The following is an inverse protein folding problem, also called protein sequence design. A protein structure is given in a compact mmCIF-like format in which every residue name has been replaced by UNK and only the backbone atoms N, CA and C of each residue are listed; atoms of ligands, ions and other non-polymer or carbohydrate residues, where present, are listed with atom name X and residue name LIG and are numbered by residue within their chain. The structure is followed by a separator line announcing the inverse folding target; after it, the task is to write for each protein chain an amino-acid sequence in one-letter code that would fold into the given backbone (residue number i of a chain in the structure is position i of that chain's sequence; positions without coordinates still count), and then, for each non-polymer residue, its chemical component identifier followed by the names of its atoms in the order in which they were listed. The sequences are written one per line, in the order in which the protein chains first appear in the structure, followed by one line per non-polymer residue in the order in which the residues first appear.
data_IF_473621400183
#
_entry.id   IF_473621400183
#
_cell.length_a   1.000
_cell.length_b   1.000
_cell.length_c   1.000
_cell.angle_alpha   90.00
_cell.angle_beta   90.00
_cell.angle_gamma   90.00
#
_symmetry.space_group_name_H-M   'P 1'
#
loop_
_entity.id
_entity.type
_entity.pdbx_description
1 polymer ?
#
# COMPACT_ATOMS: atom_id res chain seq x y z
N UNK A 1 6.46 0.41 -6.90
CA UNK A 1 7.48 0.88 -5.92
C UNK A 1 7.23 1.49 -4.54
N UNK A 2 6.55 1.11 -3.81
CA UNK A 2 6.29 1.15 -2.25
C UNK A 2 7.36 0.64 -1.56
N UNK A 3 8.36 -0.01 -2.10
CA UNK A 3 9.50 -0.42 -1.51
C UNK A 3 10.86 0.05 -2.28
N UNK A 4 12.30 0.00 -1.21
CA UNK A 4 13.49 0.21 -2.69
C UNK A 4 13.34 -0.27 -3.85
N UNK A 5 13.54 0.20 -4.60
CA UNK A 5 13.14 -0.22 -6.30
C UNK A 5 14.76 -1.28 -6.84
N UNK A 6 15.49 -1.28 -6.06
CA UNK A 6 16.91 -2.36 -5.72
C UNK A 6 16.38 -3.95 -6.18
N UNK A 7 16.11 -4.17 -4.71
CA UNK A 7 15.31 -4.95 -4.21
C UNK A 7 13.78 -6.00 -4.99
N UNK A 8 13.44 -5.13 -5.19
CA UNK A 8 11.92 -5.06 -5.73
C UNK A 8 12.78 -5.94 -7.13
N UNK A 9 13.42 -5.73 -8.13
CA UNK A 9 13.69 -6.11 -9.26
C UNK A 9 14.06 -7.82 -8.56
N UNK A 10 14.45 -7.78 -8.42
CA UNK A 10 15.27 -9.19 -7.39
C UNK A 10 14.28 -10.29 -7.04
N UNK A 11 13.20 -9.76 -6.28
CA UNK A 11 12.00 -10.61 -6.08
C UNK A 11 10.99 -10.49 -7.11
N UNK A 12 10.76 -9.50 -8.03
CA UNK A 12 9.69 -9.74 -9.48
C UNK A 12 10.39 -10.62 -10.33
N UNK A 13 11.64 -10.96 -10.76
CA UNK A 13 11.78 -11.84 -11.23
C UNK A 13 11.20 -13.32 -11.35
N UNK A 14 11.45 -14.18 -10.28
CA UNK A 14 10.35 -15.14 -10.39
C UNK A 14 9.90 -15.48 -10.57
N UNK A 15 8.67 -14.37 -10.12
CA UNK A 15 7.09 -14.31 -10.72
C UNK A 15 7.27 -14.33 -12.22
N UNK A 16 8.03 -13.56 -12.48
CA UNK A 16 8.03 -13.53 -14.20
C UNK A 16 8.45 -14.52 -14.94
N UNK A 17 9.48 -15.68 -14.40
CA UNK A 17 9.92 -16.59 -14.63
C UNK A 17 8.80 -18.06 -14.63
N UNK A 18 8.05 -17.60 -13.61
CA UNK A 18 6.70 -18.65 -13.21
C UNK A 18 5.72 -18.55 -14.23
N UNK A 19 5.77 -17.29 -14.47
CA UNK A 19 4.57 -16.48 -15.79
C UNK A 19 5.02 -17.21 -16.93
N UNK A 20 6.09 -17.13 -17.26
CA UNK A 20 6.71 -17.22 -18.34
C UNK A 20 6.54 -18.62 -18.61
N UNK A 21 6.54 -19.80 -17.57
CA UNK A 21 6.32 -21.18 -17.46
C UNK A 21 5.01 -21.67 -18.00
N UNK A 22 3.97 -21.03 -17.25
CA UNK A 22 2.43 -21.66 -17.28
C UNK A 22 2.10 -21.15 -18.59
N UNK A 23 2.56 -19.59 -19.29
CA UNK A 23 1.79 -19.08 -20.45
C UNK A 23 2.95 -19.68 -21.92
N UNK A 24 4.06 -20.11 -21.61
CA UNK A 24 4.82 -20.46 -22.58
C UNK A 24 5.20 -19.45 -23.19
N UNK A 25 5.28 -18.31 -22.63
CA UNK A 25 5.62 -16.96 -23.14
C UNK A 25 7.25 -16.70 -22.57
N UNK A 26 7.61 -15.35 -22.94
CA UNK A 26 8.75 -14.90 -22.87
C UNK A 26 8.24 -13.64 -21.81
N UNK A 27 8.76 -13.77 -20.40
CA UNK A 27 8.21 -12.58 -19.51
C UNK A 27 9.19 -12.31 -19.17
N UNK A 28 9.18 -10.91 -18.68
CA UNK A 28 10.44 -9.71 -17.63
C UNK A 28 10.19 -9.28 -17.32
N UNK A 29 10.45 -9.09 -15.99
CA UNK A 29 10.18 -8.05 -14.78
C UNK A 29 10.45 -6.28 -15.26
N UNK A 30 10.12 -5.64 -15.24
CA UNK A 30 10.05 -4.17 -15.31
C UNK A 30 9.43 -3.43 -13.76
N UNK A 31 10.69 -3.10 -13.18
CA UNK A 31 10.19 -2.01 -12.01
C UNK A 31 10.55 -0.81 -12.03
N UNK A 32 9.35 0.49 -12.03
CA UNK A 32 9.85 1.43 -12.56
C UNK A 32 10.19 1.87 -11.16
N UNK A 33 10.63 3.73 -10.81
CA UNK A 33 11.07 4.09 -10.09
C UNK A 33 9.91 4.87 -9.05
N UNK A 34 8.76 5.06 -9.65
CA UNK A 34 7.46 5.63 -8.56
C UNK A 34 6.48 4.97 -9.35
N UNK A 35 5.29 5.58 -9.42
CA UNK A 35 3.99 4.81 -9.57
C UNK A 35 3.71 5.54 -11.03
N UNK A 36 3.87 6.68 -10.81
CA UNK A 36 3.65 7.17 -12.07
C UNK A 36 4.08 6.76 -13.53
N UNK A 37 5.51 6.18 -13.23
CA UNK A 37 6.37 5.06 -14.03
C UNK A 37 5.61 3.91 -14.74
N UNK A 38 4.67 3.49 -13.81
CA UNK A 38 4.14 2.20 -14.03
C UNK A 38 3.17 2.29 -14.75
N UNK A 39 2.02 3.55 -14.92
CA UNK A 39 1.27 3.57 -15.44
C UNK A 39 1.34 3.98 -16.59
N UNK A 40 2.59 4.88 -17.11
CA UNK A 40 3.21 5.23 -18.66
C UNK A 40 3.63 3.88 -18.87
N UNK A 41 4.34 2.84 -18.69
CA UNK A 41 4.80 1.70 -18.90
C UNK A 41 3.53 0.81 -19.57
N UNK A 42 2.27 1.38 -18.68
CA UNK A 42 1.85 0.32 -19.30
C UNK A 42 0.71 1.22 -20.57
N UNK A 43 0.39 2.78 -20.74
CA UNK A 43 0.02 3.00 -21.72
C UNK A 43 0.82 3.28 -22.79
N UNK A 44 2.26 3.27 -22.97
CA UNK A 44 3.28 3.33 -23.94
C UNK A 44 3.55 1.44 -24.26
N UNK A 45 2.70 0.96 -23.87
CA UNK A 45 2.96 -0.69 -24.46
C UNK A 45 4.30 -1.29 -23.95
N UNK A 46 4.72 -0.31 -23.08
CA UNK A 46 6.31 -1.27 -22.67
C UNK A 46 5.97 -1.87 -21.58
N UNK A 47 4.95 -2.11 -20.48
CA UNK A 47 4.17 -3.64 -19.86
C UNK A 47 2.96 -3.90 -20.74
N UNK A 48 2.50 -4.81 -20.43
CA UNK A 48 1.16 -5.50 -20.96
C UNK A 48 1.11 -5.87 -19.99
N UNK A 49 1.38 -6.41 -18.44
CA UNK A 49 0.86 -6.72 -17.58
C UNK A 49 1.45 -5.94 -16.30
N UNK A 50 0.76 -5.48 -15.31
CA UNK A 50 1.07 -4.76 -14.16
C UNK A 50 1.07 -5.48 -12.85
N UNK A 51 1.67 -5.65 -12.00
CA UNK A 51 1.09 -6.43 -11.09
C UNK A 51 1.41 -5.21 -9.86
N UNK A 52 0.72 -5.79 -8.47
CA UNK A 52 1.26 -4.90 -6.94
C UNK A 52 0.90 -3.51 -7.46
N UNK A 53 -0.39 -3.25 -8.27
CA UNK A 53 -1.13 -2.13 -8.36
C UNK A 53 -1.64 -1.71 -6.83
N UNK A 54 -1.13 -0.43 -6.24
CA UNK A 54 -2.06 0.07 -5.48
C UNK A 54 -3.55 0.38 -5.59
N UNK A 55 -4.34 0.64 -4.50
CA UNK A 55 -6.00 0.70 -5.27
C UNK A 55 -5.83 1.85 -6.63
N UNK A 56 -5.03 3.27 -5.93
CA UNK A 56 -5.45 4.24 -6.97
C UNK A 56 -4.66 3.73 -8.24
N UNK A 57 -3.65 3.28 -8.43
CA UNK A 57 -2.87 2.91 -9.52
C UNK A 57 -3.90 2.39 -10.07
N UNK A 58 -4.59 1.54 -9.77
CA UNK A 58 -5.68 0.46 -10.26
C UNK A 58 -6.48 0.80 -10.83
N UNK A 59 -6.89 2.25 -10.28
CA UNK A 59 -8.20 3.01 -11.02
C UNK A 59 -7.53 3.55 -12.66
N UNK A 60 -5.79 4.65 -12.16
CA UNK A 60 -5.29 5.31 -12.75
C UNK A 60 -4.81 4.24 -14.24
N UNK A 61 -4.35 3.09 -14.08
CA UNK A 61 -4.10 1.83 -14.89
C UNK A 61 -5.47 2.30 -16.02
N UNK A 62 -7.32 1.74 -15.21
CA UNK A 62 -8.26 1.60 -16.12
C UNK A 62 -8.43 2.85 -17.04
N UNK A 63 -8.14 4.08 -16.44
CA UNK A 63 -8.82 5.33 -16.58
C UNK A 63 -7.61 6.31 -17.98
N UNK A 64 -6.73 5.85 -17.65
CA UNK A 64 -5.52 6.76 -18.04
C UNK A 64 -4.82 5.61 -19.67
N UNK A 65 -4.59 4.38 -18.87
CA UNK A 65 -4.01 3.65 -20.10
C UNK A 65 -4.55 2.43 -20.83
N UNK A 66 -6.03 2.80 -20.21
CA UNK A 66 -7.45 1.93 -20.83
C UNK A 66 -6.95 0.18 -20.26
N UNK A 67 -6.31 0.26 -19.64
CA UNK A 67 -5.86 -1.45 -18.61
C UNK A 67 -7.30 -2.06 -18.40
N UNK A 68 -7.32 -3.44 -18.11
CA UNK A 68 -8.10 -3.81 -17.46
C UNK A 68 -7.93 -4.29 -16.27
N UNK A 69 -8.76 -4.31 -15.27
CA UNK A 69 -8.26 -5.38 -13.81
C UNK A 69 -8.97 -6.23 -13.57
N UNK A 70 -7.66 -7.39 -13.23
CA UNK A 70 -8.38 -8.62 -13.36
C UNK A 70 -7.96 -9.27 -12.00
N UNK A 71 -7.13 -8.99 -11.54
CA UNK A 71 -7.16 -9.47 -9.82
C UNK A 71 -6.73 -8.26 -8.77
N UNK A 72 -7.10 -9.01 -7.53
CA UNK A 72 -7.08 -8.11 -6.60
C UNK A 72 -6.23 -9.61 -5.20
N UNK A 73 -5.50 -8.70 -4.50
CA UNK A 73 -4.22 -9.71 -3.74
C UNK A 73 -5.13 -9.92 -2.53
N UNK A 74 -5.14 -11.28 -1.61
CA UNK A 74 -5.84 -11.29 -0.49
C UNK A 74 -4.62 -11.46 0.50
N UNK A 75 -4.48 -10.62 1.55
CA UNK A 75 -3.74 -10.82 2.43
C UNK A 75 -3.90 -11.08 3.55
N UNK A 76 -3.44 -11.85 4.54
CA UNK A 76 -4.22 -12.31 6.27
C UNK A 76 -5.20 -12.85 5.99
N UNK A 77 -5.11 -13.32 4.88
CA UNK A 77 -7.10 -13.71 4.61
C UNK A 77 -8.28 -12.41 4.81
N UNK A 78 -7.50 -11.62 4.24
CA UNK A 78 -8.47 -10.44 3.95
C UNK A 78 -8.28 -9.61 2.35
N UNK A 79 -9.08 -9.17 1.44
CA UNK A 79 -9.18 -8.00 0.56
C UNK A 79 -9.03 -6.82 0.75
N UNK A 80 -8.85 -6.14 2.21
CA UNK A 80 -8.72 -5.06 2.57
C UNK A 80 -7.76 -4.98 3.61
N UNK A 81 -7.01 -3.91 3.62
CA UNK A 81 -6.26 -3.34 4.57
C UNK A 81 -6.25 -2.20 5.26
N UNK A 82 -5.48 -1.37 5.46
CA UNK A 82 -5.50 0.10 6.61
C UNK A 82 -4.31 0.76 6.15
N UNK A 83 -4.39 2.15 6.33
CA UNK A 83 -3.63 3.39 6.71
C UNK A 83 -3.41 3.02 8.09
N UNK A 84 -1.97 2.81 8.28
CA UNK A 84 -1.61 3.17 9.76
C UNK A 84 -0.83 4.50 10.25
N UNK A 85 -1.01 5.00 11.33
CA UNK A 85 -0.49 6.50 11.82
C UNK A 85 0.37 5.77 12.53
N UNK A 86 1.57 6.17 13.16
CA UNK A 86 2.72 5.76 13.66
C UNK A 86 3.54 7.14 14.37
N UNK A 87 3.92 6.96 15.67
CA UNK A 87 4.68 7.61 16.20
C UNK A 87 5.53 7.48 17.15
N UNK A 88 6.98 8.22 17.45
CA UNK A 88 7.89 8.21 18.16
C UNK A 88 7.46 8.82 19.38
N UNK A 89 6.30 9.79 19.87
CA UNK A 89 6.01 10.28 20.79
C UNK A 89 4.36 9.92 21.13
N UNK A 90 4.55 8.48 21.79
CA UNK A 90 3.08 7.48 22.36
C UNK A 90 2.73 8.48 23.20
N UNK A 91 3.72 9.46 24.49
CA UNK A 91 3.09 10.24 25.22
C UNK A 91 1.85 11.26 24.98
N UNK A 92 2.04 11.69 23.60
CA UNK A 92 1.03 12.91 22.85
C UNK A 92 -0.13 12.24 21.95
N UNK A 93 0.34 11.08 21.40
CA UNK A 93 -0.86 10.64 20.30
C UNK A 93 -1.76 9.53 21.05
N UNK A 94 -0.92 8.69 22.15
CA UNK A 94 -2.10 7.63 23.06
C UNK A 94 -2.69 7.96 24.28
N UNK A 95 -3.95 7.37 24.66
CA UNK A 95 -4.93 8.07 25.48
C UNK A 95 -4.83 7.06 26.94
N UNK A 96 -3.72 5.78 26.13
CA UNK A 96 -3.46 4.74 26.94
C UNK A 96 -2.39 4.25 27.19
N UNK A 97 -1.73 3.43 27.41
CA UNK A 97 0.02 2.96 28.17
C UNK A 97 -0.35 1.77 26.26
N UNK A 98 0.90 2.09 25.91
CA UNK A 98 1.16 1.20 24.16
C UNK A 98 1.05 -0.51 24.55
N UNK A 99 0.66 -1.17 24.26
CA UNK A 99 0.61 -2.57 24.47
C UNK A 99 1.23 -3.23 22.92
N UNK A 100 1.59 -4.52 23.35
CA UNK A 100 2.62 -5.08 22.36
C UNK A 100 1.48 -5.80 21.55
N UNK A 101 1.76 -6.16 20.43
CA UNK A 101 1.54 -7.85 20.09
C UNK A 101 2.40 -9.22 19.98
N UNK A 102 2.00 -10.82 19.67
CA UNK A 102 3.02 -11.34 19.84
C UNK A 102 4.02 -10.93 19.42
N UNK A 103 4.62 -10.15 18.40
CA UNK A 103 5.73 -10.16 18.29
C UNK A 103 6.78 -8.59 18.97
N UNK A 104 6.04 -8.02 19.39
CA UNK A 104 6.72 -7.22 20.42
C UNK A 104 6.28 -5.90 19.37
N UNK A 105 5.60 -5.56 18.70
CA UNK A 105 4.67 -4.29 17.95
C UNK A 105 3.75 -3.43 19.03
N UNK A 106 4.41 -2.07 19.05
CA UNK A 106 3.29 -1.40 20.23
C UNK A 106 2.50 -0.72 19.12
N UNK A 107 1.26 -0.85 20.08
CA UNK A 107 -0.29 -0.08 19.51
C UNK A 107 -0.68 0.31 20.70
N UNK A 108 -1.82 1.63 20.68
CA UNK A 108 -2.29 1.82 21.27
C UNK A 108 -3.93 2.31 20.71
N UNK A 109 -4.66 3.30 22.18
CA UNK A 109 -5.79 3.80 21.52
C UNK A 109 -7.00 2.69 21.19
N UNK A 110 -7.05 0.89 21.14
CA UNK A 110 -7.62 0.49 20.69
C UNK A 110 -7.31 -0.17 19.65
N UNK A 111 -6.27 0.26 19.07
CA UNK A 111 -5.81 -0.31 17.49
C UNK A 111 -5.39 -1.93 17.68
N UNK A 112 -4.57 -2.35 18.48
CA UNK A 112 -4.86 -4.01 18.78
C UNK A 112 -5.77 -4.92 19.14
N UNK A 113 -7.00 -3.98 19.54
CA UNK A 113 -8.65 -4.78 19.47
C UNK A 113 -9.50 -4.71 18.30
N UNK A 114 -8.65 -4.35 17.12
CA UNK A 114 -9.41 -4.50 16.19
C UNK A 114 -9.08 -5.40 15.52
N UNK A 115 -10.13 -6.39 14.94
CA UNK A 115 -10.44 -7.78 14.53
C UNK A 115 -10.39 -7.54 12.75
N UNK A 116 -10.61 -6.21 12.33
CA UNK A 116 -10.71 -5.78 10.63
C UNK A 116 -10.49 -4.51 10.50
N UNK A 117 -10.40 -4.27 9.79
CA UNK A 117 -9.98 -3.48 8.54
C UNK A 117 -11.27 -2.33 8.78
N UNK A 118 -12.53 -3.06 8.68
CA UNK A 118 -13.88 -2.92 9.08
C UNK A 118 -14.08 -1.48 10.40
N UNK A 119 -13.39 -2.40 11.59
CA UNK A 119 -13.53 -1.57 12.70
C UNK A 119 -12.50 -0.06 12.80
N UNK A 120 -12.01 0.55 12.19
CA UNK A 120 -11.45 1.48 11.88
C UNK A 120 -12.94 2.58 11.26
N UNK A 121 -12.11 4.22 10.93
CA UNK A 121 -11.04 4.47 11.64
C UNK A 121 -11.26 4.35 13.26
N UNK A 122 -9.68 4.62 13.62
CA UNK A 122 -9.34 4.92 14.90
C UNK A 122 -8.19 5.57 15.08
N UNK A 123 -8.26 6.47 16.67
CA UNK A 123 -7.71 7.27 16.80
C UNK A 123 -7.23 8.78 15.91
N UNK A 124 -8.45 8.81 15.07
CA UNK A 124 -8.78 9.51 14.16
C UNK A 124 -8.92 11.39 15.23
N UNK A 125 -9.18 11.69 16.29
CA UNK A 125 -9.82 12.08 16.95
C UNK A 125 -8.00 12.87 17.33
N UNK A 126 -6.82 12.32 17.32
CA UNK A 126 -5.73 12.67 17.65
C UNK A 126 -4.85 13.83 16.19
N UNK A 127 -5.67 13.11 15.05
CA UNK A 127 -5.00 13.86 14.23
C UNK A 127 -5.18 15.60 13.86
N UNK A 128 -5.84 15.70 14.66
CA UNK A 128 -5.81 17.21 15.24
C UNK A 128 -4.58 17.86 15.70
N UNK A 129 -3.77 17.43 16.33
CA UNK A 129 -2.62 17.56 17.17
C UNK A 129 -1.07 17.88 16.27
N UNK A 130 -1.82 17.35 15.10
CA UNK A 130 -0.72 17.32 14.00
C UNK A 130 -0.37 18.38 13.26
N UNK A 131 -1.02 19.62 13.50
CA UNK A 131 -1.44 20.98 13.37
C UNK A 131 0.71 21.36 13.52
N UNK A 132 0.94 22.16 12.61
CA UNK A 132 1.97 22.32 12.62
C UNK A 132 3.78 21.26 12.73
N UNK A 133 3.30 19.81 12.90
CA UNK A 133 4.02 18.92 13.27
C UNK A 133 4.56 18.64 11.81
N UNK A 134 5.49 17.66 11.74
CA UNK A 134 6.44 17.26 10.81
C UNK A 134 5.87 15.66 10.51
N UNK A 135 5.04 15.39 9.29
CA UNK A 135 4.66 13.97 8.85
C UNK A 135 5.40 13.71 7.98
N UNK A 136 5.45 12.43 8.15
CA UNK A 136 6.33 11.59 6.90
C UNK A 136 5.38 10.73 6.13
N UNK A 137 4.97 11.21 5.07
CA UNK A 137 4.39 10.60 4.09
C UNK A 137 5.28 9.83 3.08
N UNK A 138 4.62 8.84 2.22
CA UNK A 138 5.24 7.64 1.44
C UNK A 138 5.69 8.51 0.05
N UNK A 139 4.90 8.67 -0.76
CA UNK A 139 4.84 9.59 -2.28
C UNK A 139 3.18 9.76 -2.74
N UNK A 140 2.92 10.57 -3.31
CA UNK A 140 1.89 11.47 -3.86
C UNK A 140 0.56 10.30 -4.33
N UNK A 141 1.53 9.51 -5.18
CA UNK A 141 0.76 8.43 -5.63
C UNK A 141 0.28 7.69 -4.29
N UNK A 142 0.75 7.03 -3.54
CA UNK A 142 0.50 6.25 -2.62
C UNK A 142 -1.17 6.70 -1.80
N UNK A 143 -1.54 5.15 -1.69
CA UNK A 143 -2.91 5.49 -1.21
C UNK A 143 -3.25 5.69 0.05
N UNK A 144 -2.25 4.71 0.77
CA UNK A 144 -2.76 4.16 2.40
C UNK A 144 -1.43 5.06 3.08
N UNK A 145 -0.27 5.31 2.38
CA UNK A 145 1.32 6.54 2.31
C UNK A 145 0.32 8.03 2.36
N UNK A 146 -0.60 8.38 1.46
CA UNK A 146 -0.44 9.73 1.27
C UNK A 146 -2.42 10.37 1.26
N UNK A 147 -3.20 9.83 -0.04
CA UNK A 147 -4.14 10.01 -0.20
C UNK A 147 -5.68 10.04 0.99
N UNK A 148 -5.25 8.66 1.70
CA UNK A 148 -6.47 8.50 2.59
C UNK A 148 -5.84 9.45 4.11
N UNK A 149 -4.36 9.42 4.44
CA UNK A 149 -4.20 10.25 5.23
C UNK A 149 -4.18 11.65 5.11
N UNK A 150 -4.69 12.46 3.77
CA UNK A 150 -4.40 13.43 3.03
C UNK A 150 -5.98 14.07 3.80
N UNK A 151 -7.05 13.46 3.29
CA UNK A 151 -8.26 13.17 3.87
C UNK A 151 -8.57 13.35 5.05
N UNK A 152 -7.91 12.06 5.79
CA UNK A 152 -8.23 11.89 7.24
C UNK A 152 -7.70 13.30 7.75
N UNK A 153 -6.74 13.88 7.36
CA UNK A 153 -6.35 15.88 7.95
C UNK A 153 -7.10 16.67 8.15
N UNK A 154 -7.81 16.46 6.58
CA UNK A 154 -8.58 17.53 5.94
C UNK A 154 -10.06 17.44 7.01
N UNK A 155 -10.57 16.26 7.06
CA UNK A 155 -12.04 16.08 8.07
C UNK A 155 -11.23 16.06 9.61
N UNK A 156 -10.24 16.06 9.97
CA UNK A 156 -10.08 16.63 11.39
C UNK A 156 -9.52 17.91 11.47
N UNK A 157 -9.52 18.78 10.38
CA UNK A 157 -9.66 20.19 10.08
C UNK A 157 -8.13 20.94 10.33
N UNK A 158 -7.06 19.71 9.63
CA UNK A 158 -5.93 20.56 9.42
C UNK A 158 -5.59 20.09 7.63
N UNK A 159 -5.35 20.81 7.51
CA UNK A 159 -4.92 21.37 6.47
C UNK A 159 -3.35 20.27 5.63
N UNK A 160 -4.15 19.37 4.56
CA UNK A 160 -3.12 18.65 4.19
C UNK A 160 -1.81 18.99 3.98
N UNK A 161 -1.58 20.54 3.34
CA UNK A 161 -0.24 20.76 2.46
C UNK A 161 0.18 21.82 3.50
N UNK A 162 -0.51 22.56 4.39
CA UNK A 162 -0.10 24.19 4.81
C UNK A 162 -0.40 24.15 6.22
N UNK A 163 -1.09 23.05 6.76
CA UNK A 163 -1.34 22.64 7.98
C UNK A 163 -0.37 21.93 9.16
N UNK A 164 0.32 21.65 7.82
CA UNK A 164 1.50 20.41 8.92
C UNK A 164 2.95 20.66 7.49
N UNK A 165 3.74 20.37 8.32
CA UNK A 165 4.92 19.49 7.72
C UNK A 165 5.46 18.72 6.74
N UNK A 166 4.98 18.35 5.40
CA UNK A 166 5.13 16.98 4.87
C UNK A 166 6.20 17.26 4.36
N UNK A 167 7.10 15.76 4.96
CA UNK A 167 8.11 14.98 3.94
C UNK A 167 7.66 13.52 3.11
N UNK A 168 8.23 13.54 2.33
CA UNK A 168 7.78 12.25 1.88
C UNK A 168 8.74 11.75 1.81
N UNK A 169 8.71 10.55 2.15
CA UNK A 169 10.06 9.29 2.30
C UNK A 169 10.41 8.55 0.91
N UNK A 170 9.55 8.52 -0.24
CA UNK A 170 10.04 7.69 -1.33
C UNK A 170 9.48 6.10 -1.44
N UNK A 171 9.55 5.88 0.19
CA UNK A 171 8.93 4.43 0.03
C UNK A 171 8.09 4.42 2.03
N UNK A 172 6.95 3.03 2.38
CA UNK A 172 6.72 2.60 2.95
C UNK A 172 7.85 2.62 4.42
N UNK A 173 8.85 1.68 4.08
CA UNK A 173 10.07 1.49 4.88
C UNK A 173 10.56 2.96 5.36
N UNK A 174 10.73 3.99 4.45
CA UNK A 174 11.08 5.02 4.52
C UNK A 174 10.76 5.88 5.44
N UNK A 175 9.26 5.94 5.21
CA UNK A 175 8.50 6.56 6.29
C UNK A 175 8.28 6.39 7.59
N UNK A 176 8.73 4.77 7.99
CA UNK A 176 8.80 4.23 9.16
C UNK A 176 10.08 4.67 9.86
N UNK A 177 10.78 4.37 8.81
CA UNK A 177 12.40 5.06 9.37
C UNK A 177 12.86 6.87 9.18
N UNK A 178 11.71 7.06 8.96
CA UNK A 178 11.83 8.70 9.38
C UNK A 178 11.33 8.69 10.55
N UNK A 179 10.09 8.47 11.38
CA UNK A 179 9.50 8.41 12.20
C UNK A 179 10.48 7.56 13.18
N UNK A 180 11.31 6.26 12.94
CA UNK A 180 12.56 5.78 14.04
C UNK A 180 13.50 6.60 14.30
N UNK A 181 13.74 7.52 13.28
CA UNK A 181 15.23 8.29 13.25
C UNK A 181 14.76 9.92 13.86
N UNK A 182 13.86 10.25 14.07
CA UNK A 182 13.36 11.10 14.56
C UNK A 182 13.28 12.36 13.48
N UNK A 183 13.32 12.01 12.19
CA UNK A 183 13.09 13.18 11.50
C UNK A 183 11.49 13.51 10.99
N UNK A 184 10.87 12.86 11.43
CA UNK A 184 9.48 12.98 11.65
C UNK A 184 8.84 12.87 13.15
N UNK A 185 7.39 13.40 13.87
CA UNK A 185 7.35 13.33 15.03
C UNK A 185 6.07 12.21 14.37
N UNK A 186 5.65 11.98 13.29
CA UNK A 186 4.71 11.12 12.72
C UNK A 186 4.86 10.69 11.63
N UNK A 187 4.24 9.44 11.21
CA UNK A 187 4.36 8.76 10.51
C UNK A 187 3.22 8.35 9.83
N UNK A 188 2.93 7.97 8.34
CA UNK A 188 2.08 7.08 7.67
C UNK A 188 2.59 5.71 6.88
N UNK A 189 1.94 4.78 6.71
CA UNK A 189 2.07 3.62 6.22
C UNK A 189 0.98 2.31 5.89
N UNK A 190 0.99 1.83 5.14
CA UNK A 190 -0.13 0.21 4.93
C UNK A 190 0.36 -0.69 6.61
N UNK A 191 -0.37 -1.54 6.63
CA UNK A 191 -0.26 -2.20 7.91
C UNK A 191 0.24 -3.42 7.52
N UNK A 192 1.43 -4.05 8.12
CA UNK A 192 2.32 -2.65 8.92
C UNK A 192 3.29 -2.56 8.36
N UNK A 193 3.91 -2.02 8.06
CA UNK A 193 5.35 -1.42 7.22
C UNK A 193 6.86 -1.62 7.94
N UNK A 194 6.58 -1.64 9.54
CA UNK A 194 7.39 -1.35 10.34
C UNK A 194 8.28 -2.64 10.38
N UNK A 195 8.18 -4.22 9.98
CA UNK A 195 8.41 -5.44 9.84
C UNK A 195 9.66 -5.27 8.49
N UNK A 196 9.39 -4.36 7.56
CA UNK A 196 9.97 -3.92 6.84
C UNK A 196 11.52 -3.49 6.99
N UNK A 197 11.77 -2.67 8.37
CA UNK A 197 13.38 -2.34 8.75
C UNK A 197 13.13 -3.11 10.02
N UNK A 198 12.78 -4.01 10.54
CA UNK A 198 13.28 -4.72 11.73
C UNK A 198 14.61 -5.35 11.80
N UNK A 199 15.08 -5.77 10.47
CA UNK A 199 16.26 -6.07 10.25
C UNK A 199 17.31 -5.51 10.77
N UNK A 200 17.20 -3.82 10.39
CA UNK A 200 18.07 -2.57 10.47
C UNK A 200 17.86 -2.05 11.69
N UNK A 201 16.55 -2.38 12.10
CA UNK A 201 15.57 -1.43 13.37
C UNK A 201 15.91 -2.48 14.13
N UNK A 202 16.07 -3.19 15.28
CA UNK A 202 15.44 -4.18 15.90
C UNK A 202 14.69 -3.82 17.11
N UNK A 203 15.04 -2.69 17.35
CA UNK A 203 13.33 -2.16 18.40
C UNK A 203 12.32 -1.44 17.89
N UNK A 204 12.24 -1.25 16.40
CA UNK A 204 11.13 -0.51 15.85
C UNK A 204 10.27 -0.53 16.26
N UNK A 205 9.10 -1.66 16.32
CA UNK A 205 8.30 -1.88 17.40
C UNK A 205 8.20 -1.64 18.47
N UNK A 206 9.05 -1.33 19.22
CA UNK A 206 8.67 -0.77 20.55
C UNK A 206 9.03 1.04 20.58
N UNK A 207 9.76 1.62 19.75
CA UNK A 207 10.02 3.04 19.46
C UNK A 207 9.30 4.06 18.60
N UNK A 208 8.61 2.92 17.69
CA UNK A 208 7.45 3.58 16.61
C UNK A 208 6.05 2.54 16.71
N UNK A 209 5.52 3.45 17.70
CA UNK A 209 3.91 3.06 18.25
C UNK A 209 2.77 3.34 17.06
N UNK A 210 2.07 2.48 16.53
CA UNK A 210 0.97 2.77 16.04
C UNK A 210 -0.40 2.93 17.26
N UNK A 211 -0.90 4.44 16.53
CA UNK A 211 -1.84 4.97 17.66
C UNK A 211 -2.93 5.26 16.52
N UNK A 212 -3.22 5.25 15.31
CA UNK A 212 -4.40 5.52 14.53
C UNK A 212 -4.32 4.57 13.07
N UNK A 213 -6.11 3.85 13.00
CA UNK A 213 -6.13 3.21 11.68
C UNK A 213 -6.85 4.21 11.04
N UNK A 214 -6.93 4.08 9.40
CA UNK A 214 -8.45 4.55 8.57
C UNK A 214 -9.34 3.72 8.37
N UNK A 215 -10.42 3.77 7.75
CA UNK A 215 -11.33 2.93 7.15
C UNK A 215 -10.38 2.05 6.16
N UNK A 216 -11.26 1.38 5.80
CA UNK A 216 -11.22 0.18 4.72
C UNK A 216 -10.70 0.28 3.84
N UNK A 217 -9.55 -0.33 3.38
CA UNK A 217 -8.81 0.27 1.85
C UNK A 217 -8.88 -0.95 1.32
N UNK A 218 -9.26 -1.26 -0.22
CA UNK A 218 -9.11 -2.57 -1.04
C UNK A 218 -7.93 -2.69 -1.21
N UNK A 219 -7.33 -4.05 -1.39
CA UNK A 219 -6.00 -4.75 -1.26
C UNK A 219 -5.10 -4.05 -2.95
N UNK A 220 -3.91 -4.48 -2.94
CA UNK A 220 -3.40 -4.00 -4.54
C UNK A 220 -3.98 -5.09 -5.40
N UNK A 221 -3.82 -5.12 -6.70
CA UNK A 221 -3.92 -5.66 -7.42
C UNK A 221 -3.35 -5.63 -9.15
N UNK A 222 -3.61 -6.48 -9.74
CA UNK A 222 -3.27 -6.72 -11.13
C UNK A 222 -3.85 -6.30 -12.15
N UNK A 223 -3.39 -5.74 -13.07
CA UNK A 223 -4.04 -5.13 -14.32
C UNK A 223 -3.09 -5.88 -15.64
N UNK A 224 -3.90 -5.36 -16.83
CA UNK A 224 -3.47 -6.25 -18.07
C UNK A 224 -4.10 -4.81 -19.07
N UNK A 225 -2.93 -4.66 -19.92
CA UNK A 225 -2.92 -3.95 -21.24
C UNK A 225 -4.38 -3.90 -21.81
N UNK A 226 -5.16 -3.10 -22.25
CA UNK A 226 -6.66 -3.23 -22.50
C UNK A 226 -6.91 -3.83 -23.92
N UNK A 227 -5.42 -3.44 -25.18
CA UNK A 227 -5.60 -3.87 -26.21
C UNK A 227 -5.18 -5.50 -26.41
N UNK A 228 -4.38 -5.89 -25.05
CA UNK A 228 -4.59 -7.93 -24.98
C UNK A 228 -5.77 -8.79 -25.70
N UNK A 229 -5.45 -9.57 -26.65
CA UNK A 229 -6.90 -10.20 -26.93
C UNK A 229 -7.43 -11.13 -25.48
N UNK A 230 -8.66 -11.38 -25.57
CA UNK A 230 -9.68 -11.71 -24.39
C UNK A 230 -9.11 -13.00 -23.83
N UNK A 231 -8.68 -14.07 -24.60
CA UNK A 231 -7.99 -15.59 -24.35
C UNK A 231 -6.65 -15.21 -23.52
N UNK A 232 -5.72 -14.37 -24.34
CA UNK A 232 -4.85 -14.23 -23.21
C UNK A 232 -4.95 -13.26 -22.21
N UNK A 233 -5.84 -12.34 -21.88
CA UNK A 233 -6.01 -12.00 -20.94
C UNK A 233 -6.62 -13.01 -19.65
N UNK A 234 -7.73 -13.84 -20.65
CA UNK A 234 -7.88 -15.02 -19.55
C UNK A 234 -6.81 -15.96 -19.26
N UNK A 235 -5.74 -16.68 -20.04
CA UNK A 235 -4.86 -17.29 -19.91
C UNK A 235 -3.71 -16.62 -18.73
N UNK A 236 -3.19 -15.11 -18.58
CA UNK A 236 -2.41 -14.85 -17.53
C UNK A 236 -3.42 -14.59 -16.14
N UNK A 237 -4.71 -14.33 -15.99
CA UNK A 237 -5.91 -13.81 -15.02
C UNK A 237 -5.60 -15.64 -14.34
N UNK A 238 -5.92 -16.91 -15.39
CA UNK A 238 -5.45 -18.25 -14.75
C UNK A 238 -4.47 -18.54 -14.35
N UNK A 239 -3.17 -18.09 -14.94
CA UNK A 239 -1.65 -18.41 -14.88
C UNK A 239 -1.49 -17.65 -13.44
N UNK A 240 -1.77 -16.22 -13.07
CA UNK A 240 -1.92 -15.97 -11.46
C UNK A 240 -2.55 -16.59 -10.64
N UNK A 241 -4.02 -16.92 -10.54
CA UNK A 241 -4.46 -17.80 -9.74
C UNK A 241 -3.83 -19.24 -9.65
N UNK A 242 -3.47 -19.95 -10.47
CA UNK A 242 -2.61 -21.05 -10.89
C UNK A 242 -0.96 -21.05 -9.89
N UNK A 243 -0.18 -20.29 -10.16
CA UNK A 243 0.93 -20.09 -9.54
C UNK A 243 0.76 -19.62 -7.60
N UNK A 244 -0.32 -18.58 -7.39
CA UNK A 244 -1.08 -18.35 -5.86
C UNK A 244 -0.90 -19.63 -5.52
N UNK A 245 -1.37 -21.14 -6.24
CA UNK A 245 -2.27 -21.78 -5.36
C UNK A 245 -0.97 -23.13 -5.27
N UNK A 246 0.52 -22.59 -5.80
CA UNK A 246 1.64 -23.67 -5.23
C UNK A 246 2.61 -22.94 -4.41
N UNK A 247 3.35 -24.15 -4.02
CA UNK A 247 4.09 -23.74 -2.56
C UNK A 247 5.67 -22.90 -3.21
N UNK A 248 5.81 -22.88 -4.22
CA UNK A 248 6.67 -22.12 -4.82
C UNK A 248 6.27 -20.64 -5.06
N UNK A 249 5.05 -20.44 -5.92
CA UNK A 249 4.15 -19.21 -6.45
C UNK A 249 3.91 -18.12 -4.97
N UNK A 250 3.52 -19.00 -4.10
CA UNK A 250 2.93 -18.72 -2.80
C UNK A 250 4.10 -17.71 -2.15
N UNK A 251 5.49 -18.53 -1.84
CA UNK A 251 6.45 -18.27 -1.78
C UNK A 251 7.08 -17.16 -2.28
N UNK A 252 6.89 -16.92 -3.56
CA UNK A 252 7.18 -15.47 -4.25
C UNK A 252 6.12 -14.49 -4.25
N UNK A 253 5.19 -14.91 -3.91
CA UNK A 253 4.03 -14.26 -3.64
C UNK A 253 4.15 -13.19 -2.29
N UNK A 254 4.44 -13.91 -1.45
CA UNK A 254 4.64 -13.32 -0.23
C UNK A 254 6.04 -12.82 -0.02
N UNK A 255 6.67 -13.44 -0.20
CA UNK A 255 8.18 -12.44 -0.41
C UNK A 255 8.28 -11.23 -1.39
N UNK A 256 7.13 -10.96 -2.49
CA UNK A 256 6.81 -9.73 -2.81
C UNK A 256 5.92 -8.95 -2.06
N UNK A 257 5.09 -9.21 -1.69
CA UNK A 257 3.59 -8.11 -0.65
C UNK A 257 3.43 -8.96 -0.15
N UNK A 258 3.37 -10.15 0.70
CA UNK A 258 2.69 -10.58 1.68
C UNK A 258 1.55 -11.18 0.92
N UNK A 259 1.44 -11.31 -0.09
CA UNK A 259 0.28 -12.39 -0.61
C UNK A 259 -0.19 -13.73 -0.63
N UNK A 260 -1.23 -13.71 0.00
CA UNK A 260 -1.58 -15.10 0.70
C UNK A 260 -2.77 -15.84 -0.97
N UNK A 261 -3.54 -15.02 -1.79
CA UNK A 261 -3.86 -15.03 -2.73
C UNK A 261 -4.27 -14.17 -3.53
N UNK A 262 -4.86 -14.88 -4.94
CA UNK A 262 -5.03 -13.68 -6.19
C UNK A 262 -6.71 -13.82 -6.18
N UNK A 263 -7.55 -12.96 -6.66
CA UNK A 263 -9.14 -13.12 -6.59
C UNK A 263 -9.67 -12.35 -7.67
N UNK A 264 -10.51 -12.76 -8.41
CA UNK A 264 -10.96 -12.36 -10.14
C UNK A 264 -11.77 -11.08 -9.33
N UNK A 265 -11.36 -9.98 -10.15
CA UNK A 265 -12.34 -8.42 -9.45
C UNK A 265 -12.57 -7.81 -11.48
N UNK A 266 -13.57 -7.05 -11.07
CA UNK A 266 -14.06 -6.06 -11.84
C UNK A 266 -13.67 -4.30 -11.48
N UNK A 267 -13.85 -3.99 -12.21
CA UNK A 267 -13.45 -2.24 -12.21
C UNK A 267 -14.47 -1.89 -11.19
N UNK A 268 -15.78 -2.51 -11.14
CA UNK A 268 -16.81 -1.58 -9.88
C UNK A 268 -16.40 -1.81 -7.92
N UNK A 269 -15.14 -3.02 -8.15
CA UNK A 269 -14.83 -3.35 -6.92
C UNK A 269 -14.08 -2.12 -6.59
N UNK A 270 -13.47 -1.06 -7.68
CA UNK A 270 -12.63 -0.13 -6.92
C UNK A 270 -13.27 1.03 -6.99
N UNK A 271 -14.98 0.99 -6.91
CA UNK A 271 -15.57 2.36 -7.23
C UNK A 271 -15.00 3.57 -6.18
N UNK A 272 -14.85 2.87 -5.15
CA UNK A 272 -14.94 3.32 -3.47
C UNK A 272 -13.34 4.57 -3.75
N UNK A 273 -12.63 3.82 -4.71
CA UNK A 273 -11.54 4.68 -5.05
C UNK A 273 -11.79 6.10 -5.60
N UNK A 274 -12.61 5.41 -7.11
CA UNK A 274 -12.50 6.57 -7.51
C UNK A 274 -13.37 7.86 -6.27
N UNK A 275 -14.15 7.29 -5.86
CA UNK A 275 -15.21 8.40 -4.80
C UNK A 275 -13.47 9.34 -3.63
N UNK A 276 -12.80 8.63 -3.65
CA UNK A 276 -12.32 9.16 -2.94
C UNK A 276 -10.81 9.91 -3.97
N UNK A 277 -10.63 9.78 -5.25
CA UNK A 277 -9.81 10.39 -6.15
C UNK A 277 -10.41 11.92 -6.13
N UNK A 278 -11.65 11.89 -6.40
CA UNK A 278 -12.93 13.52 -6.48
C UNK A 278 -12.31 14.28 -4.95
N UNK A 279 -12.91 13.30 -3.89
CA UNK A 279 -12.29 14.45 -2.61
C UNK A 279 -11.28 14.83 -2.45
N UNK A 280 -10.10 13.92 -2.58
CA UNK A 280 -8.75 14.26 -3.18
C UNK A 280 -8.64 15.83 -4.05
N UNK A 281 -9.46 15.52 -4.86
CA UNK A 281 -9.34 16.77 -6.05
C UNK A 281 -9.31 18.31 -4.76
N UNK A 282 -10.61 17.68 -4.23
CA UNK A 282 -10.82 18.77 -3.59
C UNK A 282 -10.44 19.06 -2.05
N UNK A 283 -9.83 18.86 -1.64
CA UNK A 283 -8.76 18.96 -0.65
C UNK A 283 -7.60 19.46 -1.15
N UNK A 284 -7.04 19.22 -2.17
CA UNK A 284 -5.41 19.21 -2.61
C UNK A 284 -5.50 20.65 -3.65
N UNK A 285 -6.74 20.97 -4.10
CA UNK A 285 -7.20 22.47 -4.80
C UNK A 285 -6.69 23.71 -3.97
#
# INVERSE_FOLDING_TARGET
PSQETGGLIETAQPLADLLGEHLGLEVKALVPTDYSGVIVALESGQAQVAGGLGPRQMVQAEEQAGAELILQAERFGSLLYVTQWFTNDPDTYCDDTPVGDEDGFLFCNGVLDAESAADGPIGADKLVLLEGKTVSFVDQGSTSGYAIPALQLDEAGVDPIDGINGLFAGGHDGSVQAVYDGDAEVGVSFNDARGQIEETSPDVGEKVVVFGWSGPIPNDGVAVAGDLPESLVAAITAAFVDIAATEEGAEVLDELYEIDGLVPVTSADFDVIRDLEVKLGDVLE
#
